data_IF_833354947652
#
_entry.id   IF_833354947652
#
_cell.length_a   1.000
_cell.length_b   1.000
_cell.length_c   1.000
_cell.angle_alpha   90.00
_cell.angle_beta   90.00
_cell.angle_gamma   90.00
#
_symmetry.space_group_name_H-M   'P 1'
#
loop_
_entity.id
_entity.type
_entity.pdbx_description
1 polymer ?
#
# COMPACT_ATOMS: atom_id res chain seq x y z
N UNK A 1 -17.29 -15.75 9.99
CA UNK A 1 -16.58 -14.40 9.51
C UNK A 1 -18.17 -13.40 9.20
N UNK A 2 -18.08 -12.10 9.42
CA UNK A 2 -19.13 -11.12 9.71
C UNK A 2 -19.02 -10.20 8.42
N UNK A 3 -17.96 -9.82 7.70
CA UNK A 3 -17.20 -8.73 7.10
C UNK A 3 -17.92 -9.39 5.70
N UNK A 4 -18.96 -8.33 4.66
CA UNK A 4 -19.76 -8.45 3.53
C UNK A 4 -18.32 -7.96 2.99
N UNK A 5 -18.49 -9.29 2.02
CA UNK A 5 -17.29 -9.35 0.73
C UNK A 5 -17.93 -8.94 -0.10
N UNK A 6 -19.40 -8.97 -0.80
CA UNK A 6 -20.24 -8.26 -1.81
C UNK A 6 -20.23 -6.99 -1.99
N UNK A 7 -20.04 -6.03 -0.72
CA UNK A 7 -20.66 -4.76 -1.16
C UNK A 7 -19.13 -4.33 -1.32
N UNK A 8 -18.21 -4.96 -1.79
CA UNK A 8 -16.97 -4.13 -1.85
C UNK A 8 -16.87 -3.79 -3.38
N UNK A 9 -16.54 -2.66 -4.09
CA UNK A 9 -16.28 -2.40 -5.66
C UNK A 9 -14.87 -2.10 -5.31
N UNK A 10 -13.89 -2.08 -4.99
CA UNK A 10 -12.81 -2.12 -5.13
C UNK A 10 -12.03 -2.45 -3.91
N UNK A 11 -10.55 -3.63 -4.22
CA UNK A 11 -9.89 -3.97 -3.42
C UNK A 11 -8.22 -3.16 -4.39
N UNK A 12 -7.52 -2.80 -3.15
CA UNK A 12 -6.01 -2.03 -4.01
C UNK A 12 -5.32 -1.64 -2.48
N UNK A 13 -4.17 -1.08 -2.86
CA UNK A 13 -3.31 -0.61 -2.00
C UNK A 13 -2.98 0.68 -1.81
N UNK A 14 -2.25 1.33 -0.30
CA UNK A 14 -2.91 2.31 -0.14
C UNK A 14 -1.77 3.49 -1.25
N UNK A 15 -0.65 2.19 -1.74
CA UNK A 15 0.51 2.95 -2.82
C UNK A 15 0.03 2.70 -4.47
N UNK A 16 -1.19 2.48 -4.48
CA UNK A 16 -2.01 2.65 -5.78
C UNK A 16 -2.62 3.84 -5.39
N UNK A 17 -3.31 3.97 -4.33
CA UNK A 17 -4.45 5.10 -4.18
C UNK A 17 -3.60 6.61 -4.24
N UNK A 18 -1.97 6.62 -3.84
CA UNK A 18 -0.90 7.54 -3.52
C UNK A 18 -0.74 7.51 -4.85
N UNK A 19 -0.33 6.98 -6.03
CA UNK A 19 0.03 7.33 -7.02
C UNK A 19 -0.82 7.87 -7.90
N UNK A 20 -2.17 7.56 -7.81
CA UNK A 20 -3.52 7.97 -8.66
C UNK A 20 -3.17 9.57 -8.06
N UNK A 21 -3.44 9.86 -6.67
CA UNK A 21 -3.92 11.30 -6.00
C UNK A 21 -2.22 11.93 -6.47
N UNK A 22 -1.04 11.55 -6.32
CA UNK A 22 -0.10 12.28 -7.17
C UNK A 22 -0.14 12.57 -8.42
N UNK A 23 -0.69 12.00 -9.61
CA UNK A 23 -0.92 11.86 -10.91
C UNK A 23 -1.68 13.36 -10.77
N UNK A 24 -3.19 12.81 -10.34
CA UNK A 24 -4.34 14.03 -10.66
C UNK A 24 -3.62 15.22 -9.99
N UNK A 25 -2.80 15.28 -8.90
CA UNK A 25 -2.36 16.30 -8.54
C UNK A 25 -0.96 17.67 -9.25
N UNK A 26 -0.45 16.33 -10.18
CA UNK A 26 1.00 17.14 -10.83
C UNK A 26 1.64 17.06 -9.85
N UNK A 27 2.02 15.93 -8.87
CA UNK A 27 3.11 15.68 -8.00
C UNK A 27 4.19 14.75 -7.88
N UNK A 28 3.69 13.80 -8.95
CA UNK A 28 4.26 12.36 -9.19
C UNK A 28 5.61 12.68 -9.83
N UNK A 29 6.39 12.32 -9.26
CA UNK A 29 8.03 12.98 -9.53
C UNK A 29 8.39 11.59 -10.69
N UNK A 30 8.54 10.30 -10.89
CA UNK A 30 8.62 9.65 -11.89
C UNK A 30 7.67 9.69 -13.40
N UNK A 31 8.33 9.03 -14.29
CA UNK A 31 7.68 9.37 -15.66
C UNK A 31 6.71 9.19 -15.85
N UNK A 32 6.28 7.70 -15.04
CA UNK A 32 5.15 6.57 -15.56
C UNK A 32 4.84 6.24 -14.17
N UNK A 33 3.32 5.67 -13.97
CA UNK A 33 3.61 4.24 -13.06
C UNK A 33 2.58 3.58 -13.80
N UNK A 34 2.19 2.05 -13.14
CA UNK A 34 1.42 1.20 -13.87
C UNK A 34 0.74 0.44 -12.46
N UNK A 35 -0.46 0.44 -12.82
CA UNK A 35 -1.63 -0.50 -11.65
C UNK A 35 -2.10 -1.07 -12.46
N UNK A 36 -2.27 -2.19 -12.60
CA UNK A 36 -2.46 -3.78 -12.99
C UNK A 36 -3.99 -3.98 -12.38
N UNK A 37 -5.15 -4.01 -13.28
CA UNK A 37 -6.73 -4.23 -12.50
C UNK A 37 -7.34 -5.23 -13.47
N UNK A 38 -7.88 -5.54 -12.14
CA UNK A 38 -8.81 -6.99 -12.73
C UNK A 38 -10.26 -6.68 -12.30
N UNK A 39 -11.24 -7.24 -12.78
CA UNK A 39 -12.62 -7.52 -12.58
C UNK A 39 -13.03 -8.71 -11.72
N UNK A 40 -13.21 -8.98 -10.53
CA UNK A 40 -13.52 -10.25 -10.12
C UNK A 40 -14.94 -10.09 -9.49
N UNK A 41 -16.13 -10.75 -10.38
CA UNK A 41 -17.15 -10.03 -10.13
C UNK A 41 -17.78 -8.96 -10.05
N UNK A 42 -18.30 -8.10 -9.64
CA UNK A 42 -18.50 -6.93 -9.11
C UNK A 42 -17.23 -5.70 -8.56
N UNK A 43 -16.52 -6.39 -8.34
CA UNK A 43 -15.06 -5.79 -7.60
C UNK A 43 -13.74 -5.87 -8.51
N UNK A 44 -13.49 -4.56 -8.47
CA UNK A 44 -12.03 -4.18 -9.27
C UNK A 44 -11.41 -4.71 -8.28
N UNK A 45 -10.18 -5.16 -8.58
CA UNK A 45 -8.32 -5.35 -7.72
C UNK A 45 -7.78 -4.50 -8.67
N UNK A 46 -7.32 -3.71 -7.77
CA UNK A 46 -6.27 -2.88 -8.02
C UNK A 46 -4.81 -3.40 -7.52
N UNK A 47 -3.97 -3.97 -8.45
CA UNK A 47 -2.65 -4.70 -8.18
C UNK A 47 -1.78 -3.57 -8.15
N UNK A 48 -0.53 -3.82 -7.39
CA UNK A 48 0.59 -2.63 -7.45
C UNK A 48 1.46 -3.66 -9.05
N UNK A 49 2.14 -2.97 -9.27
CA UNK A 49 3.17 -3.16 -10.59
C UNK A 49 3.79 -2.01 -10.19
N UNK A 50 5.43 -2.58 -9.90
CA UNK A 50 6.73 -1.91 -9.65
C UNK A 50 7.93 -2.32 -10.76
N UNK A 51 8.64 -2.00 -11.42
CA UNK A 51 9.55 -2.44 -12.51
C UNK A 51 10.39 -3.04 -11.15
N UNK A 52 11.49 -4.20 -11.80
CA UNK A 52 12.01 -4.37 -10.78
C UNK A 52 13.11 -3.35 -10.39
N UNK A 53 13.12 -3.54 -9.11
CA UNK A 53 13.57 -2.70 -8.25
C UNK A 53 15.29 -3.41 -8.26
N UNK A 54 16.20 -3.22 -8.93
CA UNK A 54 17.84 -3.62 -9.38
C UNK A 54 18.11 -3.23 -7.89
N UNK A 55 18.18 -3.61 -6.71
CA UNK A 55 19.03 -2.90 -5.40
C UNK A 55 20.03 -2.98 -6.12
N UNK A 56 20.55 -1.87 -6.23
CA UNK A 56 22.41 -1.51 -6.63
C UNK A 56 22.76 -1.27 -5.17
N UNK A 57 23.24 -2.34 -4.71
CA UNK A 57 24.23 -2.39 -3.84
C UNK A 57 25.34 -0.85 -3.73
N UNK A 58 25.17 -0.11 -2.83
CA UNK A 58 25.27 1.40 -2.89
C UNK A 58 25.01 2.51 -2.71
N UNK A 59 23.89 2.40 -3.38
CA UNK A 59 23.16 3.48 -3.43
C UNK A 59 22.32 4.10 -2.20
N UNK A 60 22.47 5.36 -1.77
CA UNK A 60 21.71 5.98 -0.50
C UNK A 60 20.51 5.79 -0.41
N UNK A 61 19.14 5.29 0.20
CA UNK A 61 17.89 4.87 0.31
C UNK A 61 17.89 5.96 1.14
N UNK A 62 18.68 6.81 2.44
CA UNK A 62 17.83 7.60 3.24
C UNK A 62 18.02 6.65 4.74
N UNK A 63 18.26 7.47 5.90
CA UNK A 63 18.02 6.70 7.03
C UNK A 63 16.85 5.65 7.58
N UNK A 64 15.22 5.50 6.34
CA UNK A 64 14.62 4.93 6.87
C UNK A 64 14.70 3.69 8.01
N UNK A 65 15.42 2.94 7.24
CA UNK A 65 15.27 1.65 7.59
C UNK A 65 16.04 1.33 9.09
N UNK A 66 17.64 2.52 9.40
CA UNK A 66 17.66 2.42 10.67
C UNK A 66 17.45 3.04 11.69
N UNK A 67 16.03 3.66 11.22
CA UNK A 67 15.44 4.93 11.91
C UNK A 67 14.44 3.67 12.25
N UNK A 68 13.68 3.30 11.34
CA UNK A 68 13.16 1.76 12.44
C UNK A 68 13.40 0.86 13.35
N UNK A 69 14.68 0.44 12.64
CA UNK A 69 15.47 0.01 14.09
C UNK A 69 15.62 0.21 15.24
N UNK A 70 15.91 1.99 15.17
CA UNK A 70 16.40 2.71 16.89
C UNK A 70 15.10 2.87 17.07
N UNK A 71 14.16 3.39 16.87
CA UNK A 71 12.88 3.81 17.10
C UNK A 71 11.57 2.60 17.07
N UNK A 72 11.70 1.57 17.18
CA UNK A 72 10.48 0.40 17.06
C UNK A 72 11.00 -0.32 18.46
N UNK A 73 10.07 -1.51 18.81
CA UNK A 73 10.50 -2.44 19.39
C UNK A 73 9.77 -3.60 18.54
N UNK A 74 10.33 -4.90 18.07
CA UNK A 74 9.34 -5.74 17.74
C UNK A 74 8.28 -6.41 18.50
N UNK A 75 7.32 -6.47 17.73
CA UNK A 75 5.81 -6.91 18.67
C UNK A 75 5.76 -8.21 18.44
N UNK A 76 6.99 -9.27 17.75
CA UNK A 76 6.62 -10.48 17.36
C UNK A 76 8.29 -10.86 16.79
N UNK A 77 8.89 -11.95 17.44
CA UNK A 77 10.19 -11.97 17.04
C UNK A 77 10.72 -12.24 15.56
N UNK A 78 9.01 -13.40 15.39
CA UNK A 78 9.14 -13.80 13.65
C UNK A 78 8.13 -13.16 12.71
N UNK A 79 7.97 -11.55 12.78
CA UNK A 79 7.20 -11.36 12.19
C UNK A 79 7.94 -10.06 11.14
N UNK A 80 8.25 -10.07 9.96
CA UNK A 80 9.07 -9.24 9.24
C UNK A 80 8.47 -8.15 8.43
N UNK A 81 7.03 -8.15 8.65
CA UNK A 81 6.66 -6.80 8.07
C UNK A 81 5.05 -7.13 9.00
N UNK A 82 4.49 -5.65 9.02
CA UNK A 82 3.10 -5.89 9.38
C UNK A 82 2.26 -4.95 8.47
N UNK A 83 1.18 -5.42 8.19
CA UNK A 83 0.28 -5.14 7.73
C UNK A 83 -1.03 -4.52 7.86
N UNK A 84 -2.20 -3.93 7.53
CA UNK A 84 -3.31 -3.58 8.12
C UNK A 84 -3.88 -4.05 7.19
N UNK A 85 -5.27 -3.88 6.89
CA UNK A 85 -6.32 -3.76 6.29
C UNK A 85 -7.60 -2.51 6.46
N UNK A 86 -7.77 -1.97 5.68
CA UNK A 86 -8.60 -1.06 6.16
C UNK A 86 -9.98 -0.77 5.21
N UNK A 87 -11.10 -0.44 5.91
CA UNK A 87 -12.28 -0.11 4.80
C UNK A 87 -12.53 1.41 4.52
N UNK A 88 -12.73 1.79 3.77
CA UNK A 88 -12.76 3.43 2.86
C UNK A 88 -14.26 3.25 2.12
N UNK A 89 -15.08 4.63 2.76
CA UNK A 89 -16.45 5.07 1.37
C UNK A 89 -15.54 6.49 0.98
N UNK A 90 -15.52 6.09 -0.23
CA UNK A 90 -14.54 7.31 -0.74
C UNK A 90 -15.47 7.42 -1.77
N UNK A 91 -15.94 8.73 -2.51
CA UNK A 91 -16.81 8.24 -3.84
C UNK A 91 -17.89 8.13 -3.89
N UNK A 92 -18.71 7.39 -3.17
CA UNK A 92 -19.57 6.53 -3.43
C UNK A 92 -19.20 5.09 -3.83
N UNK A 93 -17.67 5.00 -3.53
CA UNK A 93 -17.71 3.25 -4.35
C UNK A 93 -16.93 3.18 -1.84
N UNK A 94 -16.97 1.56 -2.00
CA UNK A 94 -16.23 0.94 -0.58
C UNK A 94 -14.72 0.27 -1.10
N UNK A 95 -14.12 1.26 -0.23
CA UNK A 95 -12.59 -0.01 -0.61
C UNK A 95 -12.34 -0.52 0.14
N UNK A 96 -11.29 -1.53 -0.17
CA UNK A 96 -10.91 -2.39 0.63
C UNK A 96 -9.19 -2.35 0.53
N UNK A 97 -8.60 -1.71 1.33
CA UNK A 97 -7.18 -1.01 1.35
C UNK A 97 -6.11 -1.64 2.02
N UNK A 98 -5.36 -2.50 1.79
CA UNK A 98 -4.11 -3.00 2.47
C UNK A 98 -3.14 -1.82 2.41
N UNK A 99 -2.55 -1.35 3.48
CA UNK A 99 -0.94 -0.72 3.67
C UNK A 99 -0.05 -1.34 4.57
N UNK A 100 1.12 -1.58 4.63
CA UNK A 100 2.62 -1.54 5.66
C UNK A 100 2.28 -0.60 6.51
N UNK A 101 2.06 -1.01 7.68
CA UNK A 101 2.59 0.14 9.05
C UNK A 101 4.00 -0.86 9.65
N UNK A 102 4.26 1.00 9.57
CA UNK A 102 6.14 1.00 11.05
C UNK A 102 6.02 0.46 12.35
N UNK A 103 4.67 0.25 12.66
CA UNK A 103 4.46 0.08 13.90
C UNK A 103 3.36 0.81 14.80
N UNK A 104 3.07 0.99 16.14
CA UNK A 104 1.43 1.37 16.83
C UNK A 104 2.20 2.28 18.17
N UNK A 105 1.84 3.24 18.38
CA UNK A 105 2.04 4.49 19.39
C UNK A 105 1.24 3.77 20.58
N UNK A 106 1.34 3.48 21.84
CA UNK A 106 0.38 3.25 22.48
C UNK A 106 0.17 4.19 23.45
#
# INVERSE_FOLDING_TARGET
PTFDLGSVDVVTSRNNLRKLLRFVTGTYTDDWFRIDAELIGDAMMLMRWEGAQVERSGQFRGYGANFKQQCTKPGRDDASTNHRTVTYSLGGLNLVVGCHVDGQVR
#
